data_IF_363407346664
#
_entry.id   IF_363407346664
#
_cell.length_a   1.000
_cell.length_b   1.000
_cell.length_c   1.000
_cell.angle_alpha   90.00
_cell.angle_beta   90.00
_cell.angle_gamma   90.00
#
_symmetry.space_group_name_H-M   'P 1'
#
loop_
_entity.id
_entity.type
_entity.pdbx_description
1 polymer ?
#
# COMPACT_ATOMS: atom_id res chain seq x y z
N UNK A 1 -16.27 -7.05 -11.24
CA UNK A 1 -16.80 -6.05 -10.18
C UNK A 1 -17.28 -5.03 -9.68
N UNK A 2 -18.43 -4.28 -9.88
CA UNK A 2 -19.20 -3.08 -9.97
C UNK A 2 -18.67 -2.28 -8.03
N UNK A 3 -17.76 -1.24 -8.43
CA UNK A 3 -18.03 -0.26 -7.14
C UNK A 3 -18.66 0.63 -7.23
N UNK A 4 -19.77 0.82 -6.17
CA UNK A 4 -20.34 1.83 -6.26
C UNK A 4 -19.83 2.86 -4.77
N UNK A 5 -19.72 4.25 -5.08
CA UNK A 5 -19.89 5.31 -3.96
C UNK A 5 -21.60 5.35 -2.95
N UNK A 6 -21.09 4.83 -1.82
CA UNK A 6 -22.57 5.23 -1.22
C UNK A 6 -22.23 5.75 0.38
N UNK A 7 -23.19 6.85 0.85
CA UNK A 7 -23.29 7.34 1.81
C UNK A 7 -23.55 6.48 3.28
N UNK A 8 -23.20 6.43 4.37
CA UNK A 8 -24.03 5.28 5.47
C UNK A 8 -25.09 5.96 6.06
N UNK A 9 -25.00 7.50 5.62
CA UNK A 9 -26.26 8.54 6.39
C UNK A 9 -26.21 9.24 5.50
N UNK A 10 -27.62 10.57 5.62
CA UNK A 10 -27.80 11.58 4.93
C UNK A 10 -27.02 12.32 4.70
N UNK A 11 -26.07 13.03 5.91
CA UNK A 11 -25.43 13.96 6.70
C UNK A 11 -23.81 13.57 5.87
N UNK A 12 -23.61 12.70 4.70
CA UNK A 12 -22.82 12.50 3.95
C UNK A 12 -22.86 12.49 2.47
N UNK A 13 -24.17 12.50 2.46
CA UNK A 13 -24.24 12.61 0.79
C UNK A 13 -23.59 13.25 -0.09
N UNK A 14 -23.39 14.55 0.42
CA UNK A 14 -22.45 15.61 -0.69
C UNK A 14 -21.04 14.89 -0.73
N UNK A 15 -20.98 14.81 0.18
CA UNK A 15 -18.83 14.67 0.22
C UNK A 15 -19.44 12.63 -0.61
N UNK A 16 -19.92 12.01 -0.38
CA UNK A 16 -20.33 11.06 -1.40
C UNK A 16 -20.54 10.86 -2.47
N UNK A 17 -21.60 11.87 -2.88
CA UNK A 17 -21.15 12.18 -4.33
C UNK A 17 -20.56 13.14 -4.83
N UNK A 18 -19.70 13.88 -4.33
CA UNK A 18 -18.56 14.43 -4.69
C UNK A 18 -16.99 13.14 -5.09
N UNK A 19 -17.12 12.51 -3.88
CA UNK A 19 -16.16 11.46 -4.55
C UNK A 19 -16.52 10.27 -5.80
N UNK A 20 -17.91 10.17 -5.76
CA UNK A 20 -18.15 9.78 -7.11
C UNK A 20 -18.13 10.32 -8.36
N UNK A 21 -18.57 11.75 -8.36
CA UNK A 21 -17.56 12.09 -9.37
C UNK A 21 -16.38 12.05 -9.48
N UNK A 22 -15.43 12.52 -8.35
CA UNK A 22 -14.10 12.55 -8.77
C UNK A 22 -13.58 11.15 -9.23
N UNK A 23 -14.10 10.17 -8.86
CA UNK A 23 -13.40 8.56 -9.16
C UNK A 23 -14.12 8.02 -10.56
N UNK A 24 -15.41 9.33 -11.12
CA UNK A 24 -16.15 8.71 -12.22
C UNK A 24 -16.79 7.15 -11.92
N UNK A 25 -17.35 7.29 -11.01
CA UNK A 25 -18.12 5.97 -10.18
C UNK A 25 -19.90 6.03 -10.02
N UNK A 26 -20.27 5.39 -10.19
CA UNK A 26 -21.90 5.31 -9.65
C UNK A 26 -22.19 5.73 -8.08
N UNK A 27 -23.58 6.63 -8.23
CA UNK A 27 -23.41 7.19 -6.48
C UNK A 27 -24.76 6.31 -6.18
N UNK A 28 -24.66 5.49 -5.47
CA UNK A 28 -25.89 4.64 -4.61
C UNK A 28 -26.44 5.18 -3.67
N UNK A 29 -26.60 6.22 -3.63
CA UNK A 29 -27.50 7.52 -2.25
C UNK A 29 -27.06 6.56 -0.82
N UNK A 30 -27.54 6.76 0.05
CA UNK A 30 -27.62 6.38 1.63
C UNK A 30 -28.03 5.21 1.47
N UNK A 31 -27.15 4.33 2.21
CA UNK A 31 -27.30 2.46 2.09
C UNK A 31 -26.66 2.62 3.73
N UNK A 32 -27.76 2.21 3.85
CA UNK A 32 -27.84 1.83 5.77
C UNK A 32 -27.10 0.65 6.46
N UNK A 33 -27.54 -0.66 5.49
CA UNK A 33 -26.99 -2.22 5.42
C UNK A 33 -26.70 -2.40 4.45
N UNK A 34 -24.95 -2.17 3.63
CA UNK A 34 -23.83 -2.79 2.72
C UNK A 34 -24.30 -4.48 2.47
N UNK A 35 -24.59 -5.15 3.82
CA UNK A 35 -24.98 -6.06 3.23
C UNK A 35 -25.99 -6.59 2.83
N UNK A 36 -26.84 -5.91 2.75
CA UNK A 36 -28.31 -6.06 1.73
C UNK A 36 -28.72 -5.42 0.52
N UNK A 37 -27.37 -4.54 0.32
CA UNK A 37 -27.26 -3.87 -1.23
C UNK A 37 -26.85 -4.95 -2.17
N UNK A 38 -27.87 -4.24 -3.40
CA UNK A 38 -27.87 -5.20 -4.93
C UNK A 38 -26.28 -5.26 -5.36
N UNK A 39 -25.36 -4.34 -5.06
CA UNK A 39 -24.26 -3.95 -5.50
C UNK A 39 -23.28 -5.16 -5.12
N UNK A 40 -22.24 -5.15 -5.81
CA UNK A 40 -20.91 -5.74 -5.92
C UNK A 40 -19.98 -5.22 -4.75
N UNK A 41 -19.90 -4.39 -4.70
CA UNK A 41 -19.35 -3.49 -3.91
C UNK A 41 -19.21 -2.26 -3.75
N UNK A 42 -18.75 -1.69 -2.41
CA UNK A 42 -19.37 -0.35 -2.13
C UNK A 42 -18.02 0.79 -2.03
N UNK A 43 -17.39 1.55 -2.31
CA UNK A 43 -16.72 2.58 -1.55
C UNK A 43 -17.60 3.26 -0.43
N UNK A 44 -17.72 2.78 0.76
CA UNK A 44 -18.17 3.17 1.93
C UNK A 44 -18.13 4.61 2.56
N UNK A 45 -18.45 5.96 2.65
CA UNK A 45 -18.35 6.99 3.35
C UNK A 45 -18.91 6.51 4.47
N UNK A 46 -18.67 6.50 5.59
CA UNK A 46 -19.16 6.46 6.92
C UNK A 46 -18.75 7.44 8.11
N UNK A 47 -19.06 7.78 9.22
CA UNK A 47 -18.42 8.82 10.18
C UNK A 47 -16.94 7.51 10.73
N UNK A 48 -16.72 6.52 10.28
CA UNK A 48 -15.72 6.13 10.69
C UNK A 48 -14.54 6.52 9.67
N UNK A 49 -14.58 6.68 8.44
CA UNK A 49 -14.45 7.17 7.59
C UNK A 49 -14.49 6.11 6.33
N UNK A 50 -13.30 6.55 5.19
CA UNK A 50 -13.77 5.70 4.18
C UNK A 50 -13.57 3.99 3.84
N UNK A 51 -14.59 3.17 3.50
CA UNK A 51 -14.44 1.75 3.75
C UNK A 51 -14.49 1.13 2.08
N UNK A 52 -13.99 -0.11 1.95
CA UNK A 52 -14.50 -0.86 0.96
C UNK A 52 -14.88 -1.76 1.77
N UNK A 53 -16.11 -2.15 1.25
CA UNK A 53 -17.28 -2.77 1.64
C UNK A 53 -17.81 -4.11 0.22
N UNK A 54 -17.98 -5.41 0.54
CA UNK A 54 -18.43 -6.35 -0.45
C UNK A 54 -20.23 -6.39 -0.21
N UNK A 55 -20.74 -6.68 -0.73
CA UNK A 55 -22.51 -6.67 -0.08
C UNK A 55 -22.49 -7.59 -0.52
N UNK A 56 -23.96 -8.31 0.15
CA UNK A 56 -24.33 -9.73 0.68
C UNK A 56 -23.92 -10.23 1.85
N UNK A 57 -24.86 -11.53 2.03
CA UNK A 57 -25.17 -11.51 3.85
C UNK A 57 -23.99 -12.19 4.22
N UNK A 58 -22.69 -12.45 2.98
CA UNK A 58 -21.76 -13.57 4.03
C UNK A 58 -20.49 -12.80 3.23
N UNK A 59 -20.59 -11.49 3.10
CA UNK A 59 -19.48 -11.06 2.47
C UNK A 59 -18.84 -10.54 3.47
N UNK A 60 -17.19 -10.60 4.03
CA UNK A 60 -16.42 -10.53 4.81
C UNK A 60 -16.39 -9.38 5.20
N UNK A 61 -15.91 -7.97 6.38
CA UNK A 61 -16.19 -7.08 7.18
C UNK A 61 -15.48 -6.07 5.92
N UNK A 62 -15.96 -4.61 6.17
CA UNK A 62 -15.15 -3.97 5.48
C UNK A 62 -13.03 -3.91 5.52
N UNK A 63 -12.50 -2.95 4.30
CA UNK A 63 -11.34 -2.84 4.21
C UNK A 63 -11.13 -1.74 4.42
N UNK A 64 -10.49 -0.56 5.39
CA UNK A 64 -10.26 0.57 5.37
C UNK A 64 -8.41 0.85 5.98
N UNK A 65 -8.25 2.09 6.18
CA UNK A 65 -7.12 2.08 6.33
C UNK A 65 -6.92 2.78 8.01
N UNK A 66 -6.29 2.04 8.85
CA UNK A 66 -6.33 2.45 10.49
C UNK A 66 -4.76 2.39 10.94
N UNK A 67 -4.27 3.30 11.20
CA UNK A 67 -2.91 3.64 11.59
C UNK A 67 -2.80 3.71 12.98
N UNK A 68 -4.08 4.01 13.88
CA UNK A 68 -4.19 4.34 15.14
C UNK A 68 -4.37 3.04 15.74
N UNK A 69 -5.46 2.26 15.59
CA UNK A 69 -5.39 0.80 16.29
C UNK A 69 -5.02 -0.08 15.52
N UNK A 70 -5.28 -1.65 15.86
CA UNK A 70 -5.32 -2.49 15.31
C UNK A 70 -3.94 -2.82 15.26
N UNK A 71 -3.70 -4.18 14.19
CA UNK A 71 -2.38 -4.60 13.30
C UNK A 71 -1.17 -3.40 13.33
N UNK A 72 -1.50 -2.67 12.52
CA UNK A 72 -0.64 -1.44 12.95
C UNK A 72 0.36 -0.63 13.65
N UNK A 73 -1.04 -0.64 14.95
CA UNK A 73 -0.76 0.04 15.84
C UNK A 73 0.40 -0.75 16.67
N UNK A 74 -0.43 -2.24 16.50
CA UNK A 74 0.00 -3.27 17.43
C UNK A 74 1.93 -3.47 17.33
N UNK A 75 2.17 -3.29 15.94
CA UNK A 75 3.15 -3.31 15.39
C UNK A 75 4.43 -2.23 15.39
N UNK A 76 3.82 -1.30 15.40
CA UNK A 76 4.21 -0.40 15.74
C UNK A 76 5.06 0.09 17.42
N UNK A 77 3.67 -0.23 18.28
CA UNK A 77 4.60 -0.63 19.78
C UNK A 77 5.15 -2.02 20.04
N UNK A 78 5.01 -2.51 19.30
CA UNK A 78 5.64 -4.40 19.72
C UNK A 78 6.41 -4.81 18.62
N UNK A 79 6.83 -4.66 17.01
CA UNK A 79 7.02 -4.83 16.40
C UNK A 79 8.52 -5.22 16.37
N UNK A 80 9.38 -4.82 17.37
CA UNK A 80 11.28 -4.50 17.21
C UNK A 80 11.55 -3.43 16.37
N UNK A 81 11.46 -2.63 16.49
CA UNK A 81 11.76 -0.94 15.65
C UNK A 81 12.95 -1.85 14.55
N UNK A 82 14.15 -0.71 14.84
CA UNK A 82 14.86 -1.36 13.97
C UNK A 82 15.66 -2.62 13.71
N UNK A 83 15.16 -3.44 14.35
CA UNK A 83 15.34 -4.81 14.12
C UNK A 83 14.85 -5.81 13.15
N UNK A 84 13.48 -4.99 12.82
CA UNK A 84 12.80 -5.54 11.71
C UNK A 84 13.46 -5.96 10.43
N UNK A 85 13.00 -6.71 9.61
CA UNK A 85 13.72 -7.26 8.71
C UNK A 85 13.33 -5.94 7.69
N UNK A 86 12.69 -5.64 7.01
CA UNK A 86 12.13 -4.66 6.71
C UNK A 86 13.16 -3.18 6.46
N UNK A 87 13.29 -2.77 8.15
CA UNK A 87 14.55 -1.99 8.13
C UNK A 87 15.93 -2.28 7.83
N UNK A 88 16.09 -3.61 8.31
CA UNK A 88 17.35 -4.10 7.83
C UNK A 88 17.31 -4.05 6.00
N UNK A 89 16.05 -4.40 5.46
CA UNK A 89 16.48 -4.69 4.15
C UNK A 89 16.82 -3.02 3.29
N UNK A 90 15.70 -1.96 3.77
CA UNK A 90 15.96 -0.72 3.47
C UNK A 90 17.10 -0.08 3.82
N UNK A 91 17.96 -0.48 5.18
CA UNK A 91 19.23 -0.26 5.42
C UNK A 91 19.26 1.20 6.03
N UNK A 92 18.44 0.72 7.46
CA UNK A 92 18.38 1.76 8.30
C UNK A 92 19.11 0.92 9.26
N UNK A 93 19.92 1.90 9.71
CA UNK A 93 21.00 1.79 10.99
C UNK A 93 21.22 3.31 11.94
N UNK A 94 22.00 2.93 12.48
CA UNK A 94 22.57 4.17 13.95
C UNK A 94 22.53 5.21 12.80
N UNK A 95 22.20 6.09 13.13
CA UNK A 95 22.54 7.52 12.43
C UNK A 95 21.69 7.52 10.65
N UNK A 96 21.83 6.39 10.27
CA UNK A 96 20.66 6.46 8.85
C UNK A 96 19.40 5.78 8.72
N UNK A 97 18.66 7.33 8.24
CA UNK A 97 17.29 6.98 7.88
C UNK A 97 17.10 7.25 6.33
N UNK A 98 17.32 6.32 5.45
CA UNK A 98 17.04 7.08 3.71
C UNK A 98 15.65 7.17 3.54
N UNK A 99 16.00 8.16 2.27
CA UNK A 99 14.54 8.59 1.72
C UNK A 99 14.01 6.97 0.86
N UNK A 100 12.32 7.20 0.86
CA UNK A 100 12.24 5.86 0.38
C UNK A 100 11.21 6.23 -0.59
N UNK A 101 10.94 5.47 -1.46
CA UNK A 101 9.77 5.95 -2.27
C UNK A 101 9.05 4.31 -2.57
N UNK A 102 8.11 4.15 -2.04
CA UNK A 102 6.81 2.78 -1.71
C UNK A 102 6.53 3.37 -3.42
N UNK A 103 6.81 1.92 -4.19
CA UNK A 103 6.39 2.12 -5.57
C UNK A 103 4.78 1.29 -5.82
N UNK A 104 4.85 0.69 -4.56
CA UNK A 104 3.41 -0.31 -4.45
C UNK A 104 2.89 0.00 -2.99
N UNK A 105 2.29 1.43 -2.63
CA UNK A 105 1.98 2.10 -1.51
C UNK A 105 0.37 1.14 -0.67
N UNK A 106 -0.39 0.72 -1.74
CA UNK A 106 -1.49 -0.19 -1.14
C UNK A 106 -2.61 0.40 -0.26
N UNK A 107 -1.96 0.01 1.18
CA UNK A 107 -2.79 0.68 2.58
C UNK A 107 -2.03 1.13 3.69
N UNK A 108 -0.97 1.48 2.65
CA UNK A 108 0.76 2.01 3.51
C UNK A 108 0.74 1.98 4.74
N UNK A 109 1.00 0.34 4.74
CA UNK A 109 0.95 -0.13 6.09
C UNK A 109 2.48 -0.60 6.51
N UNK A 110 3.48 -1.14 5.25
CA UNK A 110 4.76 -0.65 5.44
C UNK A 110 5.60 0.35 5.52
N UNK A 111 5.37 1.04 5.05
CA UNK A 111 5.37 2.52 4.67
C UNK A 111 5.06 3.68 5.77
N UNK A 112 4.38 3.01 6.31
CA UNK A 112 3.92 3.50 8.08
C UNK A 112 5.24 3.06 8.90
N UNK A 113 5.10 1.67 8.66
CA UNK A 113 6.49 1.15 9.59
C UNK A 113 7.74 1.99 9.12
N UNK A 114 8.09 2.18 8.22
CA UNK A 114 8.89 3.33 7.31
C UNK A 114 9.10 4.53 8.16
N UNK A 115 8.16 5.13 8.06
CA UNK A 115 7.89 6.32 9.00
C UNK A 115 7.81 6.62 10.06
N UNK A 116 7.53 5.42 11.09
CA UNK A 116 7.68 4.89 12.52
C UNK A 116 9.31 4.97 12.63
N UNK A 117 9.88 4.45 12.14
CA UNK A 117 11.05 4.00 11.75
C UNK A 117 12.51 5.49 11.69
N UNK A 118 11.18 6.42 11.32
CA UNK A 118 11.96 7.92 11.44
C UNK A 118 12.62 8.15 9.46
N UNK A 119 12.06 7.50 8.57
CA UNK A 119 12.22 7.52 7.31
C UNK A 119 11.33 8.47 6.31
N UNK A 120 11.56 9.27 5.71
CA UNK A 120 10.38 9.84 4.76
C UNK A 120 10.40 8.98 3.26
N UNK A 121 9.31 8.96 3.43
CA UNK A 121 8.62 7.89 2.93
C UNK A 121 7.67 8.70 1.59
N UNK A 122 8.08 8.92 0.45
CA UNK A 122 6.75 9.07 -0.61
C UNK A 122 6.02 7.80 -1.26
N UNK A 123 5.27 7.69 -1.09
CA UNK A 123 4.16 6.35 -1.72
C UNK A 123 3.37 6.66 -2.97
N UNK A 124 3.47 5.92 -3.95
CA UNK A 124 2.78 5.65 -5.37
C UNK A 124 1.63 4.77 -5.06
N UNK A 125 0.26 4.79 -5.77
CA UNK A 125 -0.86 4.20 -5.60
C UNK A 125 -1.30 4.68 -6.68
N UNK A 126 -1.65 3.77 -7.89
CA UNK A 126 -2.37 3.70 -9.26
C UNK A 126 -3.68 3.99 -9.47
N UNK A 127 -4.34 2.83 -8.36
CA UNK A 127 -5.66 2.94 -8.01
C UNK A 127 -6.53 4.09 -7.63
N UNK A 128 -7.31 4.31 -7.89
CA UNK A 128 -7.61 6.07 -7.40
C UNK A 128 -8.63 5.32 -6.29
N UNK A 129 -9.58 4.27 -6.35
CA UNK A 129 -10.22 3.66 -4.88
C UNK A 129 -9.34 3.55 -3.79
N UNK A 130 -7.69 2.98 -4.07
CA UNK A 130 -7.17 2.23 -2.90
C UNK A 130 -5.93 4.07 -2.47
N UNK A 131 -5.88 4.53 -3.57
CA UNK A 131 -5.40 5.78 -3.02
C UNK A 131 -6.46 6.44 -2.26
N UNK A 132 -7.97 6.91 -2.45
CA UNK A 132 -8.61 7.31 -1.65
C UNK A 132 -8.91 6.73 0.08
N UNK A 133 -8.91 5.51 -0.46
CA UNK A 133 -8.75 4.64 1.20
C UNK A 133 -7.48 5.12 1.92
N UNK A 134 -6.53 4.65 1.15
CA UNK A 134 -5.28 5.42 1.65
C UNK A 134 -5.28 7.03 2.35
N UNK A 135 -5.53 7.90 1.42
CA UNK A 135 -6.16 9.52 2.03
C UNK A 135 -6.63 9.72 2.93
N UNK A 136 -7.83 8.88 2.68
CA UNK A 136 -8.43 9.07 4.45
C UNK A 136 -8.26 8.39 5.29
N UNK A 137 -7.22 7.89 5.78
CA UNK A 137 -6.61 7.22 6.75
C UNK A 137 -5.59 7.58 7.12
N UNK A 138 -4.94 8.41 6.23
CA UNK A 138 -3.89 9.44 6.53
C UNK A 138 -4.38 10.92 7.34
N UNK A 139 -5.79 11.18 6.67
CA UNK A 139 -6.11 12.66 6.72
C UNK A 139 -6.86 12.62 8.68
N UNK A 140 -7.44 11.24 8.71
CA UNK A 140 -7.31 10.63 10.13
C UNK A 140 -6.38 10.24 11.06
N UNK A 141 -5.22 10.28 10.40
CA UNK A 141 -4.41 10.01 11.53
C UNK A 141 -3.25 11.16 11.84
N UNK A 142 -3.72 12.30 10.79
CA UNK A 142 -2.85 13.51 11.04
C UNK A 142 -3.48 14.29 12.34
N UNK A 143 -4.39 14.04 12.92
CA UNK A 143 -5.25 14.97 14.17
C UNK A 143 -5.19 13.70 15.05
N UNK A 144 -4.18 12.74 15.18
CA UNK A 144 -3.85 11.75 16.38
C UNK A 144 -2.15 12.11 16.86
N UNK A 145 -2.47 13.02 18.40
CA UNK A 145 -1.36 13.23 18.35
C UNK A 145 -0.18 11.85 18.96
N UNK A 146 -0.73 10.81 18.83
CA UNK A 146 0.26 9.79 18.99
C UNK A 146 1.56 9.70 17.94
N UNK A 147 0.62 9.60 16.40
CA UNK A 147 1.17 9.35 15.10
C UNK A 147 1.12 10.52 14.19
N UNK A 148 0.66 11.95 14.75
CA UNK A 148 1.06 12.94 13.19
C UNK A 148 1.99 12.72 13.11
N UNK A 149 3.19 13.40 13.65
CA UNK A 149 5.01 13.38 13.90
C UNK A 149 5.20 12.37 12.84
N UNK A 150 4.54 11.08 12.89
CA UNK A 150 5.33 9.36 11.98
C UNK A 150 4.11 10.16 10.32
N UNK A 151 2.93 10.59 10.66
CA UNK A 151 2.19 10.71 9.22
C UNK A 151 2.68 11.65 8.24
N UNK A 152 3.46 13.19 8.82
CA UNK A 152 3.56 13.82 8.21
C UNK A 152 5.42 13.55 7.38
N UNK A 153 5.83 12.27 7.94
CA UNK A 153 6.88 11.59 7.04
C UNK A 153 6.41 10.55 5.71
N UNK A 154 5.29 11.03 5.55
CA UNK A 154 4.10 9.97 4.52
C UNK A 154 3.88 10.65 3.95
N UNK A 155 4.46 11.08 2.23
CA UNK A 155 3.69 11.39 1.52
C UNK A 155 3.31 10.50 -0.27
N UNK A 156 1.67 11.05 -0.04
CA UNK A 156 0.76 10.07 -1.13
C UNK A 156 0.64 10.58 -2.30
N UNK A 157 0.88 10.26 -3.18
CA UNK A 157 1.18 10.30 -5.04
C UNK A 157 -0.08 9.97 -5.62
N UNK A 158 -1.29 10.02 -6.42
CA UNK A 158 -1.88 9.57 -6.95
C UNK A 158 -0.94 9.41 -8.70
N UNK A 159 -0.24 8.05 -8.71
CA UNK A 159 0.34 7.52 -9.96
C UNK A 159 0.57 6.46 -10.44
N UNK A 160 0.92 5.87 -11.69
CA UNK A 160 1.52 5.47 -12.39
C UNK A 160 3.02 5.13 -11.73
N UNK A 161 3.09 4.15 -11.18
CA UNK A 161 4.63 4.26 -10.52
C UNK A 161 5.99 4.25 -11.81
N UNK A 162 6.07 3.77 -12.96
CA UNK A 162 7.12 3.58 -14.08
C UNK A 162 6.91 5.01 -14.68
N UNK A 163 5.73 5.48 -14.50
CA UNK A 163 5.88 7.29 -15.57
C UNK A 163 6.42 7.90 -14.68
N UNK A 164 6.01 8.14 -13.28
CA UNK A 164 6.55 8.73 -12.08
C UNK A 164 7.85 8.83 -11.74
N UNK A 165 8.30 7.67 -11.50
CA UNK A 165 9.73 7.34 -11.69
C UNK A 165 10.75 7.66 -12.93
N UNK A 166 10.46 7.55 -13.79
CA UNK A 166 10.90 8.25 -15.34
C UNK A 166 10.89 9.76 -15.48
N UNK A 167 10.21 10.21 -14.77
CA UNK A 167 10.10 12.02 -14.85
C UNK A 167 10.59 12.24 -13.18
N UNK A 168 11.22 11.47 -12.50
CA UNK A 168 11.70 11.78 -11.21
C UNK A 168 12.34 12.93 -11.05
N UNK A 169 12.55 13.39 -10.62
CA UNK A 169 14.41 14.65 -10.49
C UNK A 169 14.93 14.39 -9.28
N UNK A 170 13.61 14.21 -8.30
CA UNK A 170 14.59 13.93 -7.21
C UNK A 170 14.78 12.76 -6.59
N UNK A 171 16.15 11.89 -7.02
CA UNK A 171 15.91 10.55 -6.89
C UNK A 171 15.92 10.03 -5.37
N UNK A 172 14.78 8.95 -5.19
CA UNK A 172 15.22 8.40 -3.67
C UNK A 172 16.52 7.36 -3.56
N UNK A 173 16.92 7.60 -2.23
CA UNK A 173 17.92 6.50 -1.89
C UNK A 173 17.40 4.99 -1.76
N UNK A 174 16.54 4.72 -2.11
CA UNK A 174 16.00 3.06 -1.49
C UNK A 174 14.71 3.53 -2.44
N UNK A 175 14.06 2.43 -3.55
CA UNK A 175 13.10 2.14 -3.56
C UNK A 175 12.66 0.82 -3.62
N UNK A 176 11.43 0.89 -2.85
CA UNK A 176 11.02 -0.13 -2.09
C UNK A 176 9.57 -0.77 -2.78
N UNK A 177 9.86 -2.10 -3.31
CA UNK A 177 8.53 -2.85 -4.49
C UNK A 177 7.87 -4.00 -3.59
N UNK A 178 6.59 -4.14 -3.67
CA UNK A 178 5.73 -5.05 -2.91
C UNK A 178 4.93 -5.64 -4.12
N UNK A 179 4.97 -5.73 -4.78
CA UNK A 179 3.87 -6.11 -5.84
C UNK A 179 3.10 -7.35 -5.62
N UNK A 180 1.63 -6.96 -6.16
CA UNK A 180 0.90 -8.04 -6.07
C UNK A 180 1.59 -10.07 -6.37
N UNK A 181 1.86 -10.30 -5.35
CA UNK A 181 2.35 -12.11 -6.49
C UNK A 181 0.58 -12.54 -6.14
N UNK A 182 0.84 -13.05 -7.71
CA UNK A 182 -0.70 -14.13 -8.51
C UNK A 182 -0.27 -15.66 -7.09
N UNK A 183 -1.08 -15.58 -5.93
CA UNK A 183 -1.27 -16.79 -5.40
C UNK A 183 -2.41 -18.41 -5.95
N UNK A 184 -1.16 -19.03 -6.08
CA UNK A 184 -1.93 -20.43 -6.49
C UNK A 184 -3.11 -20.18 -5.66
N UNK A 185 -4.42 -20.71 -5.90
CA UNK A 185 -5.79 -21.14 -5.04
C UNK A 185 -5.51 -22.09 -4.09
N UNK A 186 -4.88 -22.63 -3.55
CA UNK A 186 -4.40 -23.63 -2.67
C UNK A 186 -3.74 -23.33 -1.46
N UNK A 187 -3.83 -22.08 -0.51
CA UNK A 187 -3.86 -21.53 0.36
C UNK A 187 -5.19 -20.91 1.25
N UNK A 188 -5.64 -21.76 2.29
CA UNK A 188 -7.13 -21.29 2.68
C UNK A 188 -7.53 -20.02 3.76
N UNK A 189 -6.08 -19.74 3.74
CA UNK A 189 -6.26 -17.95 4.60
C UNK A 189 -5.70 -17.06 3.15
N UNK A 190 -6.02 -16.73 2.08
CA UNK A 190 -5.85 -15.53 1.72
C UNK A 190 -6.59 -14.25 2.49
N UNK A 191 -5.65 -13.73 3.06
CA UNK A 191 -6.52 -12.55 3.95
C UNK A 191 -7.40 -11.51 2.98
N UNK A 192 -8.25 -11.46 3.54
CA UNK A 192 -9.96 -10.97 3.03
C UNK A 192 -9.22 -9.75 2.12
N UNK A 193 -8.25 -8.64 2.45
CA UNK A 193 -8.14 -7.60 2.26
C UNK A 193 -7.27 -8.10 0.64
N UNK A 194 -6.57 -8.95 0.45
CA UNK A 194 -6.03 -9.23 -1.02
C UNK A 194 -7.35 -9.62 -1.73
N UNK A 195 -7.81 -10.70 -1.48
CA UNK A 195 -9.14 -10.74 -2.17
C UNK A 195 -10.21 -9.91 -3.16
N UNK A 196 -9.88 -8.78 -2.38
CA UNK A 196 -10.80 -7.36 -2.66
C UNK A 196 -9.88 -7.07 -3.10
N UNK A 197 -8.57 -6.66 -3.55
CA UNK A 197 -7.78 -5.60 -3.86
C UNK A 197 -7.48 -6.30 -5.41
N UNK A 198 -7.16 -7.41 -5.02
CA UNK A 198 -7.08 -8.31 -6.49
C UNK A 198 -8.48 -8.18 -7.56
N UNK A 199 -9.26 -8.07 -7.04
CA UNK A 199 -10.83 -8.19 -8.13
C UNK A 199 -11.05 -6.63 -8.59
N UNK A 200 -10.61 -5.27 -7.44
CA UNK A 200 -10.45 -3.93 -8.11
C UNK A 200 -8.88 -3.27 -8.59
N UNK A 201 -8.17 -4.13 -8.67
CA UNK A 201 -6.75 -3.65 -8.79
C UNK A 201 -6.41 -4.59 -9.80
N UNK A 202 -6.69 -5.79 -9.89
CA UNK A 202 -6.09 -6.66 -10.81
C UNK A 202 -4.49 -7.00 -10.53
N UNK A 203 -3.79 -7.66 -11.26
CA UNK A 203 -2.77 -8.60 -11.52
C UNK A 203 -1.22 -7.20 -12.08
N UNK A 204 -0.44 -7.22 -10.79
CA UNK A 204 0.74 -6.56 -11.21
C UNK A 204 1.48 -7.44 -12.44
N UNK A 205 1.14 -7.40 -13.75
CA UNK A 205 1.56 -8.06 -15.00
C UNK A 205 2.98 -7.12 -15.49
N UNK A 206 3.02 -6.26 -14.52
CA UNK A 206 4.17 -5.24 -15.15
C UNK A 206 5.36 -5.10 -14.02
N UNK A 207 5.64 -6.22 -13.43
CA UNK A 207 7.00 -5.99 -12.38
C UNK A 207 7.89 -6.04 -12.74
N UNK A 208 8.25 -6.97 -13.80
CA UNK A 208 9.81 -6.57 -14.69
C UNK A 208 10.01 -5.23 -14.90
N UNK A 209 9.26 -4.34 -15.77
CA UNK A 209 9.06 -3.25 -15.89
C UNK A 209 9.44 -2.16 -14.89
N UNK A 210 8.94 -2.66 -13.99
CA UNK A 210 8.56 -1.93 -12.47
C UNK A 210 10.28 -1.86 -11.97
N UNK A 211 10.65 -3.14 -11.56
CA UNK A 211 11.85 -3.35 -11.18
C UNK A 211 13.15 -2.65 -11.60
N UNK A 212 12.46 -2.60 -13.72
CA UNK A 212 13.86 -2.28 -14.08
C UNK A 212 14.09 -0.78 -13.58
N UNK A 213 12.81 -0.23 -13.97
CA UNK A 213 12.61 1.34 -14.12
C UNK A 213 12.83 1.58 -12.26
N UNK A 214 12.94 1.04 -11.26
CA UNK A 214 13.20 0.91 -9.89
C UNK A 214 14.87 0.77 -9.65
N UNK A 215 15.41 0.26 -10.36
CA UNK A 215 16.67 -0.11 -10.45
C UNK A 215 17.69 0.94 -11.26
N UNK A 216 17.06 2.03 -12.60
CA UNK A 216 17.57 2.92 -12.70
C UNK A 216 16.96 4.09 -12.13
N UNK A 217 16.24 4.22 -11.25
CA UNK A 217 16.09 5.44 -10.41
C UNK A 217 16.62 5.62 -9.21
N UNK A 218 16.77 4.04 -8.41
CA UNK A 218 17.15 3.98 -7.15
C UNK A 218 18.35 4.55 -7.21
N UNK A 219 18.78 5.59 -5.79
CA UNK A 219 20.83 5.82 -5.84
C UNK A 219 21.14 5.39 -4.83
N UNK A 220 20.71 4.41 -3.62
CA UNK A 220 21.81 3.45 -3.22
C UNK A 220 21.24 2.04 -3.29
N UNK A 221 19.55 1.99 -3.51
CA UNK A 221 19.18 0.29 -3.53
C UNK A 221 17.78 0.00 -3.97
N UNK A 222 17.22 -1.13 -4.31
CA UNK A 222 16.07 -1.67 -4.72
C UNK A 222 15.83 -2.32 -3.50
N UNK A 223 14.77 -2.67 -3.05
CA UNK A 223 14.36 -3.41 -2.11
C UNK A 223 12.70 -4.16 -2.19
N UNK A 224 12.76 -5.36 -2.86
CA UNK A 224 11.66 -6.57 -3.24
C UNK A 224 10.87 -7.00 -2.12
N UNK A 225 9.95 -6.85 -2.13
CA UNK A 225 9.22 -7.68 -0.84
C UNK A 225 8.58 -9.11 -1.80
N UNK A 226 8.61 -10.31 -1.31
CA UNK A 226 8.06 -11.40 -1.69
C UNK A 226 7.64 -12.52 -0.81
N UNK A 227 6.52 -13.13 -0.92
CA UNK A 227 6.54 -14.69 -0.34
C UNK A 227 7.85 -15.44 -0.16
N UNK A 228 8.06 -15.87 0.47
CA UNK A 228 9.29 -17.01 0.62
C UNK A 228 9.72 -17.62 0.14
N UNK A 229 8.80 -18.27 -0.53
CA UNK A 229 8.82 -19.35 -1.78
C UNK A 229 8.83 -18.80 -3.28
N UNK A 230 8.47 -17.61 -3.65
CA UNK A 230 8.05 -17.05 -5.17
C UNK A 230 9.36 -16.58 -5.47
N UNK A 231 9.43 -17.22 -6.89
CA UNK A 231 10.36 -16.81 -7.73
C UNK A 231 11.00 -15.20 -7.22
N UNK A 232 12.15 -14.91 -7.88
CA UNK A 232 12.75 -12.92 -8.02
C UNK A 232 11.85 -12.90 -8.91
N UNK A 233 11.64 -11.98 -8.99
CA UNK A 233 10.94 -11.03 -10.37
C UNK A 233 12.11 -10.98 -11.79
N UNK A 234 11.42 -11.40 -12.51
CA UNK A 234 11.91 -11.49 -14.01
C UNK A 234 12.41 -10.15 -14.14
N UNK A 235 13.28 -9.76 -15.22
CA UNK A 235 13.90 -8.52 -16.41
C UNK A 235 13.97 -8.99 -17.23
N UNK A 236 12.76 -8.61 -18.39
CA UNK A 236 13.10 -8.92 -19.35
C UNK A 236 14.94 -8.69 -20.45
N UNK A 237 15.36 -9.71 -20.59
CA UNK A 237 16.89 -9.51 -21.45
C UNK A 237 17.54 -9.13 -20.32
N UNK A 238 17.30 -9.56 -18.97
CA UNK A 238 18.42 -9.16 -18.47
C UNK A 238 18.81 -11.29 -16.95
N UNK A 239 20.20 -10.76 -17.11
CA UNK A 239 20.42 -11.68 -16.29
C UNK A 239 20.63 -11.49 -14.74
N UNK A 240 20.03 -9.96 -14.14
CA UNK A 240 20.37 -9.85 -13.22
C UNK A 240 19.18 -10.24 -11.64
N UNK A 241 20.42 -10.32 -10.61
CA UNK A 241 20.20 -11.40 -9.43
C UNK A 241 20.27 -10.39 -8.38
N UNK A 242 19.38 -10.65 -7.45
CA UNK A 242 19.72 -9.70 -5.97
C UNK A 242 20.96 -10.29 -5.86
N UNK A 243 21.48 -8.65 -5.37
CA UNK A 243 22.62 -9.01 -4.25
C UNK A 243 22.80 -9.50 -2.89
N UNK A 244 21.92 -10.17 -2.57
CA UNK A 244 21.24 -10.51 -1.62
C UNK A 244 19.99 -10.82 -1.17
N UNK A 245 19.92 -11.65 -0.03
CA UNK A 245 18.34 -11.59 0.21
C UNK A 245 18.05 -11.93 2.02
N UNK A 246 16.79 -11.32 2.28
CA UNK A 246 16.55 -11.59 4.03
C UNK A 246 15.47 -12.05 3.97
N UNK A 247 15.79 -13.70 4.27
CA UNK A 247 14.28 -14.75 4.46
C UNK A 247 14.24 -14.34 5.69
N UNK A 248 12.38 -14.27 6.31
CA UNK A 248 11.13 -14.56 7.39
C UNK A 248 10.71 -15.74 7.34
N UNK A 249 10.05 -15.60 8.12
CA UNK A 249 8.75 -16.85 8.02
C UNK A 249 7.58 -16.97 7.11
N UNK A 250 7.39 -16.09 6.62
CA UNK A 250 6.65 -15.79 5.59
C UNK A 250 6.79 -15.16 4.30
N UNK A 251 7.59 -14.35 4.55
CA UNK A 251 8.41 -13.08 3.47
C UNK A 251 9.70 -13.43 3.46
N UNK A 252 10.50 -13.08 2.38
CA UNK A 252 11.52 -12.53 1.85
C UNK A 252 11.53 -11.22 1.30
N UNK A 253 12.78 -10.67 1.04
CA UNK A 253 13.09 -9.39 0.87
C UNK A 253 14.43 -9.63 -0.03
N UNK A 254 13.91 -9.88 -1.46
CA UNK A 254 15.38 -9.50 -2.55
C UNK A 254 15.97 -7.88 -2.52
N UNK A 255 17.43 -7.44 -2.15
CA UNK A 255 17.92 -6.78 -1.88
C UNK A 255 19.16 -6.18 -3.40
N UNK A 256 18.37 -5.48 -4.16
CA UNK A 256 19.67 -5.24 -5.11
C UNK A 256 20.49 -3.54 -4.53
N UNK A 257 21.56 -3.89 -4.10
CA UNK A 257 22.82 -2.89 -3.90
C UNK A 257 23.09 -1.98 -4.42
N UNK A 258 23.12 -1.08 -5.04
CA UNK A 258 23.50 -0.21 -5.46
C UNK A 258 24.82 0.58 -5.24
N UNK A 259 24.82 1.37 -4.40
CA UNK A 259 25.75 2.26 -3.58
C UNK A 259 25.44 2.14 -2.20
N UNK A 260 26.45 1.99 -1.33
CA UNK A 260 26.29 2.39 0.55
C UNK A 260 25.40 3.54 0.85
N UNK A 261 24.90 3.46 1.57
CA UNK A 261 23.74 3.97 2.89
C UNK A 261 25.39 5.17 2.99
N UNK A 262 24.83 6.18 3.71
CA UNK A 262 25.77 7.11 4.36
C UNK A 262 24.70 7.78 5.27
#
# INVERSE_FOLDING_TARGET
>A
MEVVVAAAQGGLQTQAQQLAQTLNLAYGKVISDPKKCAFDALLYLSYHGLQLQLCGKKAPGPVWVDFVTGGVAHRRKFGGGAGQMIAKAVGIKSGVRPSILDVTAGLGKDAFVLATLGCEVTMLERSPIIHQLLADGLKRAEINFEIMDIVQRMQLIHSDSIEYMQNCTDRPQVVYVDPMYPHSDKSASVKKEMLIFRDIVGSDTDSGALLSTALATATARVVVKRPRKAPIIEIANSTLKPSYALEGKSSRYDIYALKKLE
#
